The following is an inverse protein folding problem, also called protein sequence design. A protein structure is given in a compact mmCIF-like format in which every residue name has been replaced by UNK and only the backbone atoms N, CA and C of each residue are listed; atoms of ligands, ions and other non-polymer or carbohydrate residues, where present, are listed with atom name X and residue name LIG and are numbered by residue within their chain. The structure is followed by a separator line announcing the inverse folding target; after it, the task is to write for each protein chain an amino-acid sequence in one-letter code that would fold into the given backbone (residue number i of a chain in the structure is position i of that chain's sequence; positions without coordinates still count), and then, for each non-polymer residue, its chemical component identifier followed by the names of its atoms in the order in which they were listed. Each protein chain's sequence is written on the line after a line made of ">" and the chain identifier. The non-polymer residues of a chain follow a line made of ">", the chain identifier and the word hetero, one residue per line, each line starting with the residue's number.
data_IF_210189166734
#
_entry.id   IF_210189166734
#
_cell.length_a   1.000
_cell.length_b   1.000
_cell.length_c   1.000
_cell.angle_alpha   90.00
_cell.angle_beta   90.00
_cell.angle_gamma   90.00
#
_symmetry.space_group_name_H-M   'P 1'
#
loop_
_entity.id
_entity.type
_entity.pdbx_description
1 polymer ?
#
# COMPACT_ATOMS: atom_id res chain seq x y z
N UNK A 1 -25.83 -38.05 18.30
CA UNK A 1 -27.12 -37.36 16.97
C UNK A 1 -26.70 -36.15 16.64
N UNK A 2 -25.58 -35.74 15.69
CA UNK A 2 -24.95 -34.89 14.90
C UNK A 2 -25.05 -33.52 15.07
N UNK A 3 -24.42 -32.82 15.42
CA UNK A 3 -23.91 -31.76 14.51
C UNK A 3 -22.30 -31.02 15.00
N UNK A 4 -21.73 -31.74 14.34
CA UNK A 4 -19.80 -31.13 14.35
C UNK A 4 -20.71 -29.79 13.58
N UNK A 5 -20.62 -28.97 14.16
CA UNK A 5 -20.13 -27.50 13.74
C UNK A 5 -18.89 -27.07 12.61
N UNK A 6 -19.11 -27.16 11.58
CA UNK A 6 -18.41 -26.98 10.41
C UNK A 6 -17.80 -25.48 11.13
N UNK A 7 -16.79 -25.85 11.49
CA UNK A 7 -15.36 -24.47 12.02
C UNK A 7 -15.28 -24.23 10.52
N UNK A 8 -15.42 -22.45 9.87
CA UNK A 8 -15.43 -22.44 8.60
C UNK A 8 -13.53 -22.64 8.66
N UNK A 9 -13.46 -23.74 7.38
CA UNK A 9 -12.10 -23.90 7.01
C UNK A 9 -11.38 -22.51 6.95
N UNK A 10 -10.31 -22.77 7.61
CA UNK A 10 -9.53 -20.82 7.91
C UNK A 10 -8.64 -20.99 5.92
N UNK A 11 -9.59 -19.48 5.70
CA UNK A 11 -8.85 -19.11 4.68
C UNK A 11 -7.44 -19.58 4.04
N UNK A 12 -7.81 -19.89 3.08
CA UNK A 12 -6.07 -20.34 2.61
C UNK A 12 -5.68 -18.93 2.73
N UNK A 13 -3.85 -19.05 3.26
CA UNK A 13 -3.14 -17.67 3.78
C UNK A 13 -2.96 -16.75 2.61
N UNK A 14 -2.97 -17.49 1.34
CA UNK A 14 -2.46 -16.76 0.26
C UNK A 14 -3.71 -17.33 -1.06
N UNK A 15 -4.40 -16.24 -2.02
CA UNK A 15 -4.70 -16.17 -3.26
C UNK A 15 -4.71 -15.72 -4.54
N UNK A 16 -4.60 -16.49 -5.13
CA UNK A 16 -4.05 -15.76 -6.93
C UNK A 16 -4.58 -15.35 -7.52
N UNK A 17 -4.96 -13.89 -7.46
CA UNK A 17 -6.19 -13.44 -8.84
C UNK A 17 -5.45 -12.93 -10.25
N UNK A 18 -5.56 -13.33 -11.18
CA UNK A 18 -5.35 -13.22 -12.65
C UNK A 18 -6.10 -11.64 -12.98
N UNK A 19 -5.14 -10.78 -13.03
CA UNK A 19 -5.63 -9.47 -13.73
C UNK A 19 -4.69 -9.60 -14.62
N UNK A 20 -5.35 -8.08 -15.66
CA UNK A 20 -5.39 -7.87 -16.58
C UNK A 20 -4.47 -6.21 -16.58
N UNK A 21 -2.87 -5.92 -16.88
CA UNK A 21 -2.34 -5.18 -17.01
C UNK A 21 -2.45 -4.47 -17.81
N UNK A 22 -3.26 -3.48 -18.27
CA UNK A 22 -3.94 -2.32 -18.98
C UNK A 22 -3.45 -1.14 -18.28
N UNK A 23 -4.07 0.28 -19.03
CA UNK A 23 -3.68 1.55 -18.52
C UNK A 23 -4.73 1.56 -17.27
N UNK A 24 -5.88 1.34 -17.02
CA UNK A 24 -6.71 1.36 -16.09
C UNK A 24 -6.41 -0.10 -14.87
N UNK A 25 -5.49 -0.57 -14.83
CA UNK A 25 -5.01 -1.71 -13.90
C UNK A 25 -5.30 -1.46 -12.48
N UNK A 26 -4.71 -0.45 -11.86
CA UNK A 26 -5.22 0.25 -10.44
C UNK A 26 -6.51 0.30 -10.13
N UNK A 27 -7.44 1.02 -11.09
CA UNK A 27 -8.95 1.14 -10.77
C UNK A 27 -9.26 -0.35 -10.50
N UNK A 28 -9.20 -1.28 -11.74
CA UNK A 28 -9.38 -1.99 -11.31
C UNK A 28 -9.11 -3.46 -10.49
N UNK A 29 -7.95 -3.62 -10.25
CA UNK A 29 -7.49 -3.91 -8.79
C UNK A 29 -8.30 -2.99 -7.78
N UNK A 30 -8.10 -2.25 -7.61
CA UNK A 30 -8.69 -1.67 -6.12
C UNK A 30 -10.46 -1.54 -6.04
N UNK A 31 -11.29 -1.92 -7.11
CA UNK A 31 -12.39 -2.44 -7.66
C UNK A 31 -12.54 -3.92 -6.82
N UNK A 32 -11.68 -5.01 -7.34
CA UNK A 32 -11.71 -6.07 -7.41
C UNK A 32 -11.63 -6.64 -5.81
N UNK A 33 -10.62 -5.82 -5.00
CA UNK A 33 -10.44 -5.46 -3.83
C UNK A 33 -11.83 -4.98 -2.96
N UNK A 34 -12.39 -3.87 -3.53
CA UNK A 34 -13.39 -3.85 -2.83
C UNK A 34 -15.00 -5.12 -2.99
N UNK A 35 -14.84 -5.60 -4.16
CA UNK A 35 -15.97 -6.79 -4.40
C UNK A 35 -15.40 -7.79 -3.46
N UNK A 36 -14.35 -7.98 -2.89
CA UNK A 36 -13.81 -9.27 -2.39
C UNK A 36 -13.63 -8.77 -1.08
N UNK A 37 -14.54 -7.62 -0.08
CA UNK A 37 -14.55 -6.47 0.87
C UNK A 37 -13.90 -6.54 1.91
N UNK A 38 -12.73 -6.24 0.85
CA UNK A 38 -11.18 -5.96 1.33
C UNK A 38 -10.99 -4.44 1.36
N UNK A 39 -11.33 -3.89 2.60
CA UNK A 39 -11.27 -2.09 2.47
C UNK A 39 -9.65 -1.62 3.04
N UNK A 40 -9.13 -2.18 3.41
CA UNK A 40 -7.78 -1.76 3.84
C UNK A 40 -6.78 -2.49 3.66
N UNK A 41 -5.49 -1.73 2.66
CA UNK A 41 -4.20 -2.06 1.34
C UNK A 41 -3.22 -1.60 2.09
N UNK A 42 -2.06 -2.00 2.34
CA UNK A 42 -0.67 -1.57 2.72
C UNK A 42 -0.27 -1.81 1.19
N UNK A 43 -0.03 -0.99 0.43
CA UNK A 43 1.31 -1.23 -0.91
C UNK A 43 2.64 -0.95 -0.30
N UNK A 44 2.70 -1.95 -0.57
CA UNK A 44 4.62 -1.61 -0.35
C UNK A 44 5.24 -1.96 -2.03
N UNK A 45 6.31 -1.59 -2.64
CA UNK A 45 6.82 -1.75 -3.56
C UNK A 45 7.90 -0.75 -4.04
N UNK A 46 8.46 -0.57 -4.84
CA UNK A 46 9.58 0.26 -5.71
C UNK A 46 9.01 1.62 -6.14
N UNK A 47 9.48 2.48 -6.04
CA UNK A 47 9.69 3.75 -6.24
C UNK A 47 8.33 4.05 -7.34
N UNK A 48 8.31 3.28 -8.77
CA UNK A 48 7.70 3.22 -9.87
C UNK A 48 6.09 2.61 -9.42
N UNK A 49 5.58 1.82 -8.50
CA UNK A 49 4.59 1.14 -7.83
C UNK A 49 3.63 2.34 -7.10
N UNK A 50 4.80 3.06 -6.29
CA UNK A 50 4.25 3.78 -5.27
C UNK A 50 4.12 5.22 -5.97
N UNK A 51 4.71 6.37 -7.02
CA UNK A 51 4.47 6.72 -7.78
C UNK A 51 3.08 6.36 -8.24
N UNK A 52 2.96 5.45 -8.96
CA UNK A 52 1.60 5.23 -10.19
C UNK A 52 0.37 5.26 -9.49
N UNK A 53 0.35 5.21 -8.06
CA UNK A 53 -1.14 4.96 -7.05
C UNK A 53 -0.43 6.72 -6.65
N UNK A 54 0.48 7.54 -5.99
CA UNK A 54 0.06 8.70 -5.65
C UNK A 54 -0.30 9.68 -6.87
N UNK A 55 0.35 9.54 -8.21
CA UNK A 55 -0.15 9.98 -9.32
C UNK A 55 -1.57 9.94 -9.86
N UNK A 56 -1.97 8.49 -9.41
CA UNK A 56 -3.39 8.16 -10.02
C UNK A 56 -4.33 9.19 -8.94
N UNK A 57 -4.11 9.71 -7.65
CA UNK A 57 -4.70 10.18 -6.49
C UNK A 57 -5.04 8.96 -5.98
N UNK A 58 -4.90 7.61 -5.46
CA UNK A 58 -5.46 6.44 -4.93
C UNK A 58 -5.01 5.69 -3.79
N UNK A 59 -4.84 6.86 -3.20
CA UNK A 59 -3.99 6.56 -1.63
C UNK A 59 -4.34 7.43 -0.71
N UNK A 60 -4.79 7.28 0.64
CA UNK A 60 -5.42 8.56 1.27
C UNK A 60 -4.34 8.08 2.41
N UNK A 61 -3.54 7.27 2.70
CA UNK A 61 -2.05 7.78 3.61
C UNK A 61 -0.57 7.24 3.06
N UNK A 62 0.15 8.45 3.08
CA UNK A 62 1.67 7.78 2.81
C UNK A 62 2.17 8.05 4.37
N UNK A 63 3.20 6.60 4.42
CA UNK A 63 4.05 7.09 5.20
C UNK A 63 5.54 6.85 5.24
N UNK A 64 6.45 7.65 4.86
CA UNK A 64 7.51 7.90 4.50
C UNK A 64 8.65 7.81 6.01
N UNK A 65 9.48 6.60 5.98
CA UNK A 65 10.43 6.18 6.92
C UNK A 65 11.89 6.71 6.68
N UNK A 66 12.69 7.68 6.70
CA UNK A 66 13.82 7.80 6.52
C UNK A 66 14.43 7.73 7.64
N UNK A 67 16.03 6.83 7.28
CA UNK A 67 17.25 6.78 8.22
C UNK A 67 17.87 7.86 7.79
N UNK A 68 18.79 7.93 9.12
CA UNK A 68 19.85 9.05 8.92
C UNK A 68 21.35 8.29 8.17
N UNK A 69 21.17 7.04 7.72
CA UNK A 69 22.13 6.47 6.11
C UNK A 69 22.19 7.18 5.31
N UNK A 70 23.01 7.44 4.59
CA UNK A 70 23.58 8.08 3.20
C UNK A 70 23.87 6.89 2.41
N UNK A 71 22.97 6.20 1.19
CA UNK A 71 23.08 4.75 0.51
C UNK A 71 23.86 5.56 -0.90
N UNK A 72 24.08 6.84 -1.08
CA UNK A 72 24.32 7.30 -2.15
C UNK A 72 23.98 7.74 -3.41
N UNK A 73 24.53 6.27 -4.62
CA UNK A 73 23.68 6.07 -5.63
C UNK A 73 22.30 4.78 -5.58
N UNK A 74 21.23 5.13 -6.39
CA UNK A 74 20.49 4.37 -5.76
C UNK A 74 19.07 4.66 -6.59
N UNK A 75 17.76 4.28 -6.64
CA UNK A 75 16.45 4.85 -6.85
C UNK A 75 15.39 6.26 -6.03
N UNK A 76 15.77 6.61 -6.83
CA UNK A 76 15.14 7.68 -5.97
C UNK A 76 13.48 7.69 -5.85
N UNK A 77 13.38 8.16 -4.29
CA UNK A 77 11.93 8.00 -4.06
C UNK A 77 11.01 8.70 -4.56
N UNK A 78 9.79 8.39 -4.57
CA UNK A 78 8.66 8.77 -5.11
C UNK A 78 8.44 10.04 -4.36
N UNK A 79 7.96 11.00 -5.42
CA UNK A 79 7.62 12.43 -5.31
C UNK A 79 6.05 12.36 -4.49
N UNK A 80 5.84 12.97 -3.53
CA UNK A 80 4.42 13.46 -2.98
C UNK A 80 4.30 14.76 -2.89
N UNK A 81 3.15 15.15 -3.37
CA UNK A 81 2.47 16.56 -3.70
C UNK A 81 2.19 17.35 -2.55
N UNK A 82 2.20 16.95 -1.64
CA UNK A 82 2.28 17.91 -0.17
C UNK A 82 3.50 17.75 0.48
N UNK A 83 3.29 18.71 1.72
CA UNK A 83 4.04 18.81 2.88
C UNK A 83 3.81 17.80 3.95
N UNK A 84 4.50 17.18 4.67
CA UNK A 84 4.43 15.96 5.78
C UNK A 84 3.25 17.00 6.42
N UNK A 85 2.20 16.11 6.96
CA UNK A 85 1.27 16.82 8.17
C UNK A 85 1.74 16.40 9.26
N UNK A 86 2.70 15.50 9.70
CA UNK A 86 2.95 14.51 10.84
C UNK A 86 4.46 14.46 10.54
N UNK A 87 5.79 15.13 11.84
CA UNK A 87 6.74 14.12 11.39
C UNK A 87 7.16 13.49 12.94
N UNK A 88 7.63 12.84 13.30
CA UNK A 88 7.67 12.08 14.31
C UNK A 88 9.38 11.21 14.09
N UNK A 89 10.25 11.53 15.29
CA UNK A 89 11.45 10.73 15.73
C UNK A 89 11.07 9.37 15.89
N UNK A 90 11.51 8.25 15.13
CA UNK A 90 11.29 6.89 15.99
C UNK A 90 12.47 6.18 15.74
N UNK A 91 13.34 6.22 17.51
CA UNK A 91 14.66 5.83 17.57
C UNK A 91 15.63 6.81 16.47
N UNK A 92 16.36 6.09 15.80
CA UNK A 92 17.24 6.91 14.65
C UNK A 92 16.82 7.43 13.46
N UNK A 93 15.35 7.01 12.99
CA UNK A 93 15.04 7.15 12.15
C UNK A 93 13.99 8.02 12.27
N UNK A 94 13.67 9.01 11.18
CA UNK A 94 12.06 9.71 11.17
C UNK A 94 11.27 9.37 10.04
N UNK A 95 9.67 9.39 10.59
CA UNK A 95 8.73 8.94 10.18
C UNK A 95 8.20 10.43 9.99
N UNK A 96 7.55 10.34 8.25
CA UNK A 96 6.89 11.40 8.11
C UNK A 96 5.14 10.73 7.28
N UNK A 97 4.08 11.48 7.86
CA UNK A 97 2.71 11.20 7.15
C UNK A 97 2.36 12.36 6.63
N UNK A 98 2.32 11.86 5.20
CA UNK A 98 1.31 12.56 3.95
C UNK A 98 -0.01 12.37 4.04
N UNK A 99 -1.09 13.22 3.15
CA UNK A 99 -2.41 12.90 3.03
C UNK A 99 -2.39 13.76 1.59
N UNK A 100 -3.46 13.16 0.56
CA UNK A 100 -3.49 13.74 -0.77
C UNK A 100 -3.61 15.00 -0.28
N UNK A 101 -3.64 15.96 -1.30
CA UNK A 101 -3.77 17.44 -1.85
C UNK A 101 -5.62 17.49 -2.00
#
# INVERSE_FOLDING_TARGET
>A
FTAQQNMPMARPKTEWIKMDFSDNFLIHFLAELHRRKIGMVLVEGGAKLLQSFIQANLWDEARVITSSKNIGEGVKAPLLPTNPSLIQRIDTDELAVYYPA
#
